data_IF_456114797678
#
_entry.id   IF_456114797678
#
_cell.length_a   1.000
_cell.length_b   1.000
_cell.length_c   1.000
_cell.angle_alpha   90.00
_cell.angle_beta   90.00
_cell.angle_gamma   90.00
#
_symmetry.space_group_name_H-M   'P 1'
#
loop_
_entity.id
_entity.type
_entity.pdbx_description
1 polymer ?
#
# COMPACT_ATOMS: atom_id res chain seq x y z
N UNK A 1 -42.52 15.87 -50.99
CA UNK A 1 -41.21 15.00 -50.48
C UNK A 1 -40.47 15.87 -48.82
N UNK A 2 -40.28 15.34 -47.73
CA UNK A 2 -39.75 15.78 -46.57
C UNK A 2 -38.55 15.35 -46.00
N UNK A 3 -37.24 16.23 -46.20
CA UNK A 3 -36.05 16.42 -45.95
C UNK A 3 -36.19 16.56 -44.44
N UNK A 4 -35.62 15.46 -43.91
CA UNK A 4 -35.38 15.10 -42.72
C UNK A 4 -34.29 15.47 -42.29
N UNK A 5 -34.03 16.04 -40.61
CA UNK A 5 -32.59 16.17 -40.15
C UNK A 5 -31.60 15.28 -40.07
N UNK A 6 -30.13 15.34 -40.52
CA UNK A 6 -28.95 14.76 -40.71
C UNK A 6 -28.94 15.13 -38.98
N UNK A 7 -29.01 13.78 -38.15
CA UNK A 7 -28.74 13.44 -36.95
C UNK A 7 -27.05 14.04 -36.56
N UNK A 8 -26.84 15.12 -35.72
CA UNK A 8 -25.64 15.28 -35.10
C UNK A 8 -25.35 14.10 -34.01
N UNK A 9 -24.01 13.62 -35.12
CA UNK A 9 -22.74 12.69 -34.38
C UNK A 9 -22.28 13.63 -33.02
N UNK A 10 -22.11 12.60 -31.72
CA UNK A 10 -21.20 13.08 -31.11
C UNK A 10 -19.80 12.36 -31.18
N UNK A 11 -18.99 13.58 -31.50
CA UNK A 11 -17.50 13.22 -31.47
C UNK A 11 -16.68 12.30 -30.66
N UNK A 12 -16.87 11.21 -30.39
CA UNK A 12 -16.39 10.09 -29.92
C UNK A 12 -14.66 10.16 -29.97
N UNK A 13 -14.09 11.28 -28.72
CA UNK A 13 -12.61 11.70 -28.42
C UNK A 13 -12.11 9.86 -28.05
N UNK A 14 -11.48 9.37 -28.61
CA UNK A 14 -10.50 8.31 -28.42
C UNK A 14 -8.79 9.22 -27.56
N UNK A 15 -9.03 8.48 -26.19
CA UNK A 15 -7.93 8.61 -25.84
C UNK A 15 -6.42 8.16 -26.45
N UNK A 16 -5.98 9.38 -26.91
CA UNK A 16 -4.42 8.98 -27.70
C UNK A 16 -3.26 8.47 -26.54
N UNK A 17 -3.21 7.06 -27.01
CA UNK A 17 -2.22 6.70 -26.50
C UNK A 17 -0.61 7.86 -26.24
N UNK A 18 -0.46 8.15 -25.15
CA UNK A 18 0.80 9.28 -25.18
C UNK A 18 2.03 8.11 -25.29
N UNK A 19 2.75 8.20 -26.47
CA UNK A 19 4.01 7.56 -26.37
C UNK A 19 4.96 8.31 -25.94
N UNK A 20 5.91 7.97 -24.40
CA UNK A 20 7.10 8.50 -24.16
C UNK A 20 7.88 8.31 -24.90
N UNK A 21 7.53 10.26 -24.79
CA UNK A 21 8.60 11.19 -25.36
C UNK A 21 9.62 10.98 -24.49
N UNK A 22 11.28 10.34 -24.61
CA UNK A 22 12.62 10.64 -23.66
C UNK A 22 13.23 11.94 -24.52
N UNK A 23 13.30 12.90 -23.84
CA UNK A 23 13.82 14.53 -24.41
C UNK A 23 15.46 13.67 -25.18
N UNK A 24 15.69 13.34 -25.92
CA UNK A 24 17.06 13.42 -26.67
C UNK A 24 17.70 14.84 -26.68
N UNK A 25 18.04 15.28 -25.47
CA UNK A 25 19.02 16.49 -25.18
C UNK A 25 19.92 15.93 -24.78
N UNK A 26 21.05 15.35 -25.95
CA UNK A 26 22.53 15.27 -25.82
C UNK A 26 23.20 16.65 -25.71
N UNK A 27 22.74 17.53 -24.35
CA UNK A 27 23.95 18.56 -24.46
C UNK A 27 24.92 17.78 -24.28
N UNK A 28 26.22 18.25 -25.00
CA UNK A 28 27.55 18.06 -25.07
C UNK A 28 27.71 18.07 -23.35
N UNK A 29 28.07 17.78 -22.30
CA UNK A 29 28.76 18.55 -21.17
C UNK A 29 30.44 18.48 -21.35
N UNK A 30 30.59 19.82 -20.84
CA UNK A 30 32.87 20.22 -21.33
C UNK A 30 33.04 19.03 -19.88
N UNK A 31 34.04 17.87 -20.49
CA UNK A 31 34.90 17.35 -19.73
C UNK A 31 35.51 17.75 -18.63
N UNK A 32 35.22 18.10 -17.44
CA UNK A 32 36.12 18.92 -16.50
C UNK A 32 37.73 18.44 -16.63
N UNK A 33 38.50 19.68 -16.84
CA UNK A 33 40.08 19.76 -17.02
C UNK A 33 40.79 18.94 -15.92
N UNK A 34 40.41 18.15 -14.83
CA UNK A 34 41.21 17.69 -13.85
C UNK A 34 42.11 16.60 -14.40
N UNK A 35 42.16 15.88 -15.94
CA UNK A 35 41.74 14.76 -16.15
C UNK A 35 43.58 15.17 -17.24
N UNK A 36 43.89 15.97 -17.04
CA UNK A 36 44.97 16.84 -17.91
C UNK A 36 46.48 16.53 -17.26
N UNK A 37 46.61 17.01 -16.16
CA UNK A 37 47.77 17.41 -15.44
C UNK A 37 47.53 15.91 -14.68
N UNK A 38 48.93 14.71 -14.56
CA UNK A 38 49.66 14.08 -13.48
C UNK A 38 49.97 14.85 -12.54
N UNK A 39 49.63 15.49 -11.64
CA UNK A 39 50.34 15.84 -10.28
C UNK A 39 49.09 14.94 -9.21
N UNK A 40 49.46 14.67 -8.74
CA UNK A 40 48.85 13.28 -7.77
C UNK A 40 48.90 14.70 -5.92
N UNK A 41 47.89 15.20 -5.63
CA UNK A 41 47.73 16.06 -4.89
C UNK A 41 47.37 14.71 -3.46
N UNK A 42 48.23 14.09 -2.77
CA UNK A 42 48.42 13.80 -1.54
C UNK A 42 47.88 14.41 -0.42
N UNK A 43 46.55 13.40 0.15
CA UNK A 43 45.87 14.71 1.26
C UNK A 43 46.30 14.76 2.63
N UNK A 44 46.66 15.76 2.48
CA UNK A 44 47.86 15.93 4.09
C UNK A 44 46.57 15.90 5.22
N UNK A 45 46.83 15.43 5.95
CA UNK A 45 45.92 14.62 7.23
C UNK A 45 45.66 15.92 8.15
N UNK A 46 45.11 17.06 7.66
CA UNK A 46 44.63 17.57 9.02
C UNK A 46 44.39 17.22 10.43
N UNK A 47 45.50 17.12 11.50
CA UNK A 47 44.98 17.05 13.03
C UNK A 47 44.05 17.38 13.46
N UNK A 48 43.05 16.80 13.42
CA UNK A 48 41.08 17.33 14.45
C UNK A 48 41.78 17.18 15.56
N UNK A 49 41.84 18.45 16.58
CA UNK A 49 41.41 18.63 17.67
C UNK A 49 40.27 17.75 18.28
N UNK A 50 40.62 16.77 19.11
CA UNK A 50 39.14 15.72 19.19
C UNK A 50 39.12 16.93 20.82
N UNK A 51 37.63 17.12 20.34
CA UNK A 51 36.44 17.51 20.84
C UNK A 51 35.71 16.45 21.88
N UNK A 52 36.41 15.92 22.97
CA UNK A 52 35.09 14.76 23.21
C UNK A 52 33.94 15.50 23.57
N UNK A 53 32.67 14.68 22.62
CA UNK A 53 32.01 14.77 23.20
C UNK A 53 31.17 14.27 24.52
N UNK A 54 31.32 14.98 25.35
CA UNK A 54 30.15 15.04 26.37
C UNK A 54 29.20 14.72 26.16
N UNK A 55 28.62 13.50 25.74
CA UNK A 55 27.41 12.99 25.54
C UNK A 55 26.44 12.75 27.06
N UNK A 56 26.18 14.19 27.21
CA UNK A 56 25.06 14.31 27.93
C UNK A 56 23.94 13.30 27.78
N UNK A 57 23.58 11.89 28.29
CA UNK A 57 22.60 11.18 28.40
C UNK A 57 21.61 11.69 28.64
N UNK A 58 20.90 12.17 27.28
CA UNK A 58 19.09 12.45 27.16
C UNK A 58 18.42 11.16 27.91
N UNK A 59 18.00 11.26 28.62
CA UNK A 59 17.41 10.12 29.39
C UNK A 59 15.68 10.27 28.94
N UNK A 60 15.33 9.43 27.96
CA UNK A 60 14.00 10.30 28.44
C UNK A 60 13.06 9.66 28.88
N UNK A 61 12.10 9.93 29.66
CA UNK A 61 11.78 9.54 30.80
C UNK A 61 10.27 8.49 30.59
N UNK A 62 10.72 7.47 31.97
CA UNK A 62 9.67 6.07 31.62
C UNK A 62 8.30 6.51 31.20
N UNK A 63 7.83 5.45 30.34
CA UNK A 63 6.28 5.61 29.73
C UNK A 63 5.33 6.29 31.07
N UNK A 64 5.52 5.51 32.29
CA UNK A 64 5.09 5.72 33.64
C UNK A 64 4.76 7.03 34.05
N UNK A 65 5.98 7.57 33.91
CA UNK A 65 6.32 8.71 34.52
C UNK A 65 5.75 9.99 33.09
N UNK A 66 4.83 9.38 32.38
CA UNK A 66 4.25 10.71 31.59
C UNK A 66 2.71 9.52 31.57
N UNK A 67 2.24 9.10 32.54
CA UNK A 67 1.03 8.45 32.89
C UNK A 67 0.69 7.80 31.96
N UNK A 68 1.62 7.16 30.97
CA UNK A 68 1.06 6.12 30.17
C UNK A 68 1.03 4.55 31.40
N UNK A 69 -0.20 4.01 31.32
CA UNK A 69 -0.11 2.86 31.97
C UNK A 69 0.06 1.89 30.74
N UNK A 70 1.23 1.15 30.88
CA UNK A 70 1.06 0.38 29.58
C UNK A 70 0.44 -1.22 29.91
N UNK A 71 -0.89 -1.33 30.01
CA UNK A 71 -1.65 -2.12 29.56
C UNK A 71 -0.95 -3.13 28.58
N UNK A 72 0.35 -3.87 28.85
CA UNK A 72 0.65 -5.14 27.36
C UNK A 72 -0.59 -5.90 26.93
N UNK A 73 -1.26 -5.42 25.81
CA UNK A 73 -1.86 -5.80 25.22
C UNK A 73 -1.17 -7.11 24.76
N UNK A 74 -2.05 -8.40 24.73
CA UNK A 74 -0.99 -9.61 24.41
C UNK A 74 -0.54 -9.49 22.72
N UNK A 75 0.81 -8.93 22.56
CA UNK A 75 1.36 -8.95 20.66
C UNK A 75 0.29 -9.71 19.94
N UNK A 76 -0.61 -8.31 19.41
CA UNK A 76 -1.16 -9.12 17.92
C UNK A 76 -0.73 -10.01 17.33
N UNK A 77 -1.08 -11.36 16.73
CA UNK A 77 -0.63 -12.41 15.76
C UNK A 77 0.05 -11.43 14.81
N UNK A 78 1.31 -12.20 14.67
CA UNK A 78 1.47 -11.98 12.66
C UNK A 78 0.53 -12.10 11.38
N UNK A 79 -0.04 -10.75 11.21
CA UNK A 79 -0.91 -11.29 10.34
C UNK A 79 0.22 -11.19 8.92
N UNK A 80 0.05 -12.41 8.04
CA UNK A 80 0.51 -12.10 6.47
C UNK A 80 -0.57 -11.50 5.79
N UNK A 81 -0.43 -10.37 5.62
CA UNK A 81 -1.70 -9.80 4.38
C UNK A 81 -1.21 -9.87 3.47
N UNK A 82 -0.38 -10.78 2.80
CA UNK A 82 0.17 -11.03 1.42
C UNK A 82 -0.84 -12.45 1.20
N UNK A 83 -0.64 -13.04 1.88
CA UNK A 83 -1.51 -14.42 1.87
C UNK A 83 -2.81 -14.17 2.03
N UNK A 84 -3.30 -13.14 2.73
CA UNK A 84 -5.17 -12.87 3.18
C UNK A 84 -4.81 -12.10 1.20
N UNK A 85 -4.47 -11.28 0.93
CA UNK A 85 -4.37 -10.88 -0.21
C UNK A 85 -4.44 -11.88 -1.23
N UNK A 86 -3.70 -12.85 -1.39
CA UNK A 86 -3.65 -13.53 -2.91
C UNK A 86 -5.07 -14.42 -2.51
N UNK A 87 -5.65 -14.76 -1.08
CA UNK A 87 -6.85 -15.78 -0.72
C UNK A 87 -7.84 -14.64 -1.30
N UNK A 88 -8.10 -13.32 -1.43
CA UNK A 88 -8.97 -12.86 -1.32
C UNK A 88 -8.85 -12.50 -3.29
N UNK A 89 -7.91 -12.23 -3.76
CA UNK A 89 -7.55 -12.73 -5.33
C UNK A 89 -8.29 -14.22 -5.60
N UNK A 90 -7.52 -14.76 -4.89
CA UNK A 90 -8.11 -16.45 -5.96
C UNK A 90 -9.42 -16.62 -5.88
N UNK A 91 -10.32 -15.63 -4.88
CA UNK A 91 -11.64 -15.86 -4.72
C UNK A 91 -12.50 -15.18 -5.61
N UNK A 92 -12.35 -14.49 -5.84
CA UNK A 92 -12.42 -13.42 -6.99
C UNK A 92 -13.22 -12.24 -6.02
N UNK A 93 -12.99 -11.81 -4.62
CA UNK A 93 -13.45 -11.10 -4.23
C UNK A 93 -13.90 -9.50 -5.24
N UNK A 94 -15.15 -9.08 -4.97
CA UNK A 94 -15.75 -8.43 -6.04
C UNK A 94 -15.94 -7.23 -5.37
N UNK A 95 -15.99 -7.21 -3.70
CA UNK A 95 -15.99 -6.17 -2.57
C UNK A 95 -16.08 -6.56 -1.57
N UNK A 96 -15.09 -5.55 -0.54
CA UNK A 96 -14.90 -6.43 0.63
C UNK A 96 -15.57 -4.64 1.63
N UNK A 97 -15.82 -4.50 2.93
CA UNK A 97 -16.28 -3.90 3.63
C UNK A 97 -15.65 -4.37 5.11
N UNK A 98 -15.52 -3.54 6.00
CA UNK A 98 -15.74 -3.58 7.40
C UNK A 98 -16.31 -2.50 8.19
N UNK A 99 -16.81 -3.04 9.30
CA UNK A 99 -17.56 -1.93 9.83
C UNK A 99 -16.62 -2.46 11.57
N UNK A 100 -16.57 -1.82 12.29
CA UNK A 100 -16.32 -1.13 13.86
C UNK A 100 -17.59 -1.39 14.64
N UNK A 101 -17.74 -2.64 15.25
CA UNK A 101 -18.93 -2.46 16.30
C UNK A 101 -18.61 -2.07 17.25
N UNK A 102 -19.69 -1.48 17.87
CA UNK A 102 -19.99 -0.81 19.16
C UNK A 102 -19.27 -1.45 20.23
N UNK A 103 -19.26 -2.93 20.54
CA UNK A 103 -18.90 -3.51 21.36
C UNK A 103 -17.19 -3.67 21.60
N UNK A 104 -16.47 -3.42 20.55
CA UNK A 104 -14.54 -3.26 20.38
C UNK A 104 -14.60 -4.66 19.44
N UNK A 105 -15.37 -4.98 18.40
CA UNK A 105 -15.07 -6.05 17.71
C UNK A 105 -14.99 -5.34 16.15
N UNK A 106 -14.44 -5.90 14.95
CA UNK A 106 -14.63 -5.74 13.89
C UNK A 106 -16.01 -6.78 13.15
N UNK A 107 -16.62 -6.67 12.33
CA UNK A 107 -17.50 -6.82 11.18
C UNK A 107 -16.91 -6.84 10.10
N UNK A 108 -16.94 -7.98 8.93
CA UNK A 108 -15.97 -8.08 7.87
C UNK A 108 -17.36 -8.68 7.12
N UNK A 109 -17.42 -7.99 5.71
CA UNK A 109 -18.26 -8.68 4.80
C UNK A 109 -17.45 -8.45 3.61
N UNK A 110 -17.53 -9.61 2.97
CA UNK A 110 -16.72 -9.92 1.39
C UNK A 110 -18.38 -10.44 0.60
N UNK A 111 -18.19 -9.64 -0.38
CA UNK A 111 -18.84 -10.00 -1.73
C UNK A 111 -18.62 -11.14 -2.45
N UNK A 112 -18.65 -12.33 -2.43
CA UNK A 112 -18.26 -12.86 -3.96
C UNK A 112 -19.12 -13.54 -5.21
N UNK A 113 -18.21 -13.68 -5.94
CA UNK A 113 -18.81 -13.87 -7.27
C UNK A 113 -19.05 -15.07 -7.47
N UNK A 114 -20.66 -14.99 -8.08
CA UNK A 114 -21.59 -16.36 -8.36
C UNK A 114 -21.17 -16.83 -10.44
N UNK A 115 -21.75 -17.71 -10.23
CA UNK A 115 -22.20 -18.38 -11.62
C UNK A 115 -23.11 -17.33 -12.72
N UNK A 116 -24.22 -16.65 -11.43
CA UNK A 116 -24.63 -15.68 -12.35
C UNK A 116 -23.74 -14.21 -11.97
N UNK A 117 -23.32 -13.51 -13.17
CA UNK A 117 -22.67 -12.05 -13.48
C UNK A 117 -23.84 -11.53 -12.28
N UNK A 118 -24.79 -11.50 -12.35
CA UNK A 118 -25.48 -10.32 -11.67
C UNK A 118 -25.94 -10.35 -9.91
N UNK A 119 -25.65 -11.35 -9.86
CA UNK A 119 -25.36 -11.77 -8.23
C UNK A 119 -23.94 -11.98 -7.49
N UNK A 120 -24.24 -11.37 -6.73
CA UNK A 120 -22.75 -11.93 -5.73
C UNK A 120 -23.41 -12.23 -4.73
N UNK A 121 -22.72 -13.23 -3.81
CA UNK A 121 -23.16 -13.82 -2.40
C UNK A 121 -22.44 -12.75 -1.54
N UNK A 122 -22.89 -12.45 -0.40
CA UNK A 122 -22.23 -11.77 0.81
C UNK A 122 -22.37 -12.65 1.87
N UNK A 123 -20.57 -12.81 1.84
CA UNK A 123 -20.49 -13.35 3.20
C UNK A 123 -20.11 -12.92 4.48
N UNK A 124 -20.08 -12.68 5.57
CA UNK A 124 -19.82 -12.14 6.75
C UNK A 124 -19.13 -12.81 7.95
N UNK A 125 -18.23 -12.57 8.62
CA UNK A 125 -17.77 -12.77 9.79
C UNK A 125 -17.82 -11.66 10.74
N UNK A 126 -17.39 -12.12 11.94
CA UNK A 126 -17.38 -11.37 12.96
C UNK A 126 -16.32 -11.88 13.92
N UNK A 127 -15.23 -10.61 14.59
CA UNK A 127 -14.23 -11.08 15.43
C UNK A 127 -13.69 -9.64 16.54
N UNK A 128 -13.17 -10.60 17.41
CA UNK A 128 -11.87 -9.52 17.78
C UNK A 128 -11.54 -8.32 17.42
N UNK A 129 -10.82 -9.12 16.73
CA UNK A 129 -9.90 -8.19 16.01
C UNK A 129 -10.19 -8.20 14.58
N UNK A 130 -9.56 -7.37 13.47
CA UNK A 130 -9.56 -7.51 11.88
C UNK A 130 -9.11 -8.54 11.22
N UNK A 131 -7.66 -9.27 11.74
CA UNK A 131 -7.28 -9.62 11.06
C UNK A 131 -8.63 -11.57 11.18
N UNK A 132 -8.81 -11.77 12.55
CA UNK A 132 -9.61 -12.83 12.82
C UNK A 132 -10.92 -12.57 12.08
N UNK A 133 -11.66 -11.68 11.73
CA UNK A 133 -12.92 -11.07 10.92
C UNK A 133 -12.37 -11.55 9.75
N UNK A 134 -11.64 -11.03 8.68
CA UNK A 134 -11.33 -11.71 7.50
C UNK A 134 -10.86 -12.83 7.51
N UNK A 135 -10.10 -13.43 7.99
CA UNK A 135 -9.58 -14.45 8.08
C UNK A 135 -10.82 -15.75 8.08
N UNK A 136 -11.82 -15.93 9.12
CA UNK A 136 -12.79 -16.42 9.20
C UNK A 136 -14.30 -15.75 8.30
N UNK A 137 -14.13 -14.42 7.77
CA UNK A 137 -14.92 -14.28 6.02
C UNK A 137 -13.95 -14.94 5.30
N UNK A 138 -13.08 -15.58 4.87
CA UNK A 138 -12.06 -16.12 3.68
C UNK A 138 -12.46 -17.86 4.13
N UNK A 139 -12.76 -18.07 5.05
CA UNK A 139 -12.73 -19.52 5.05
C UNK A 139 -14.58 -20.06 5.60
N UNK A 140 -15.14 -18.69 5.41
CA UNK A 140 -16.52 -19.05 5.14
C UNK A 140 -16.88 -19.11 3.59
N UNK A 141 -16.26 -17.80 2.96
CA UNK A 141 -16.30 -17.57 1.49
C UNK A 141 -15.40 -19.31 0.64
N UNK A 142 -14.43 -19.62 0.86
CA UNK A 142 -13.68 -20.87 0.01
C UNK A 142 -15.22 -21.92 0.82
N UNK A 143 -15.18 -22.52 1.82
CA UNK A 143 -16.48 -23.33 1.91
C UNK A 143 -17.48 -23.33 1.01
N UNK A 144 -17.95 -22.03 0.94
CA UNK A 144 -18.77 -21.68 0.11
C UNK A 144 -19.01 -22.03 -1.26
N UNK A 145 -17.42 -21.72 -1.88
CA UNK A 145 -17.23 -22.27 -3.08
C UNK A 145 -17.10 -23.44 -3.72
N UNK A 146 -16.68 -24.19 -2.37
CA UNK A 146 -16.94 -25.91 -2.49
C UNK A 146 -18.04 -26.72 -2.36
N UNK A 147 -19.05 -25.69 -1.78
CA UNK A 147 -20.62 -26.80 -1.91
C UNK A 147 -21.07 -26.23 -3.46
N UNK A 148 -20.54 -25.64 -4.33
CA UNK A 148 -21.41 -24.86 -5.80
C UNK A 148 -21.08 -26.55 -6.94
#
# INVERSE_FOLDING_TARGET
MPRWPIANQPVRNLPQATPWQVPANHQLMPLPAYLATGVNPQPTKARGVSAEPVSAKFVLPSPESLGVTAHLQPAAPVVDWNAIQARMDRLGVLRYQKDHLPAGGVRVMLLLPTIDRTKAQPVEAQAETEAAAIALALGAGEAWMQKK
#
